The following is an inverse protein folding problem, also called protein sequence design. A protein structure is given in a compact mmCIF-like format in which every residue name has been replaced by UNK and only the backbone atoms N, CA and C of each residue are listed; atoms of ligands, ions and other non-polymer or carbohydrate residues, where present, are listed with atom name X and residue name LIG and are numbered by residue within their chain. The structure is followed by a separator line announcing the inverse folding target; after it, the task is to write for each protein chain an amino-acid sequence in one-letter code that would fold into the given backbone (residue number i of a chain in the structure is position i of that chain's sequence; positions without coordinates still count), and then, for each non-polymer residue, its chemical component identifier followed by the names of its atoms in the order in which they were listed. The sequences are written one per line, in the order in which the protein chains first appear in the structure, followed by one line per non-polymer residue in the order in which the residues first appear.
data_IF_924452099782
#
_entry.id   IF_924452099782
#
_cell.length_a   1.000
_cell.length_b   1.000
_cell.length_c   1.000
_cell.angle_alpha   90.00
_cell.angle_beta   90.00
_cell.angle_gamma   90.00
#
_symmetry.space_group_name_H-M   'P 1'
#
loop_
_entity.id
_entity.type
_entity.pdbx_description
1 polymer ?
#
# COMPACT_ATOMS: atom_id res chain seq x y z
N UNK A 1 -10.20 -18.50 -59.32
CA UNK A 1 -10.40 -17.11 -59.84
C UNK A 1 -8.89 -16.65 -58.82
N UNK A 2 -8.14 -15.75 -59.51
CA UNK A 2 -7.13 -15.01 -58.61
C UNK A 2 -8.00 -13.78 -58.03
N UNK A 3 -7.54 -13.55 -56.92
CA UNK A 3 -8.35 -12.42 -56.31
C UNK A 3 -8.21 -10.81 -57.12
N UNK A 4 -8.89 -9.96 -57.16
CA UNK A 4 -9.39 -9.15 -57.83
C UNK A 4 -8.11 -7.68 -57.22
N UNK A 5 -8.27 -6.67 -58.00
CA UNK A 5 -7.61 -5.66 -57.76
C UNK A 5 -8.15 -5.14 -56.28
N UNK A 6 -9.44 -5.08 -56.70
CA UNK A 6 -10.24 -4.13 -55.02
C UNK A 6 -10.33 -5.32 -54.01
N UNK A 7 -10.37 -6.26 -54.27
CA UNK A 7 -10.11 -6.87 -52.98
C UNK A 7 -9.12 -6.78 -52.37
N UNK A 8 -7.73 -6.98 -53.46
CA UNK A 8 -6.69 -6.61 -52.22
C UNK A 8 -6.46 -5.12 -51.86
N UNK A 9 -7.29 -4.24 -52.23
CA UNK A 9 -7.26 -2.90 -51.53
C UNK A 9 -8.32 -3.28 -50.52
N UNK A 10 -9.55 -3.54 -50.46
CA UNK A 10 -10.04 -3.79 -48.80
C UNK A 10 -9.45 -4.39 -48.36
N UNK A 11 -8.72 -5.09 -48.49
CA UNK A 11 -8.14 -6.19 -47.59
C UNK A 11 -6.77 -5.31 -46.91
N UNK A 12 -6.58 -4.55 -47.57
CA UNK A 12 -4.70 -3.73 -47.45
C UNK A 12 -5.77 -2.50 -46.55
N UNK A 13 -6.90 -1.90 -46.54
CA UNK A 13 -7.22 -0.95 -46.10
C UNK A 13 -7.76 -1.64 -44.63
N UNK A 14 -8.47 -2.41 -44.53
CA UNK A 14 -9.03 -2.99 -43.06
C UNK A 14 -8.10 -3.56 -42.14
N UNK A 15 -7.07 -4.15 -43.31
CA UNK A 15 -6.20 -4.76 -42.38
C UNK A 15 -5.28 -3.27 -41.34
N UNK A 16 -4.93 -2.38 -42.57
CA UNK A 16 -4.40 -1.25 -41.89
C UNK A 16 -4.84 -0.50 -40.73
N UNK A 17 -6.43 -0.32 -40.56
CA UNK A 17 -7.11 0.31 -39.89
C UNK A 17 -6.78 -0.70 -38.54
N UNK A 18 -7.23 -1.45 -38.67
CA UNK A 18 -7.14 -2.76 -37.29
C UNK A 18 -6.24 -2.95 -36.59
N UNK A 19 -4.56 -2.52 -37.44
CA UNK A 19 -3.23 -2.57 -36.74
C UNK A 19 -3.02 -0.96 -35.90
N UNK A 20 -4.06 -0.35 -36.46
CA UNK A 20 -3.68 1.48 -35.95
C UNK A 20 -4.67 1.03 -35.15
N UNK A 21 -6.14 0.72 -34.68
CA UNK A 21 -6.55 0.73 -33.61
C UNK A 21 -6.12 -0.12 -32.46
N UNK A 22 -5.31 -1.24 -33.15
CA UNK A 22 -4.78 -2.02 -31.91
C UNK A 22 -3.33 -1.68 -31.16
N UNK A 23 -2.85 -0.46 -31.88
CA UNK A 23 -1.61 -0.12 -31.44
C UNK A 23 -2.44 1.21 -30.40
N UNK A 24 -3.07 1.69 -31.35
CA UNK A 24 -3.96 2.97 -30.41
C UNK A 24 -4.71 2.30 -29.34
N UNK A 25 -5.02 1.31 -28.93
CA UNK A 25 -6.01 -0.01 -27.81
C UNK A 25 -4.64 0.11 -26.75
N UNK A 26 -3.63 -0.59 -27.18
CA UNK A 26 -2.91 -1.15 -26.39
C UNK A 26 -1.67 0.68 -25.95
N UNK A 27 -1.13 1.08 -26.99
CA UNK A 27 -0.93 2.71 -26.59
C UNK A 27 -1.69 3.35 -25.64
N UNK A 28 -3.28 3.12 -25.29
CA UNK A 28 -4.14 3.54 -24.11
C UNK A 28 -3.64 3.18 -22.79
N UNK A 29 -3.91 2.07 -23.26
CA UNK A 29 -3.87 0.80 -22.07
C UNK A 29 -2.11 1.36 -21.29
N UNK A 30 -1.55 1.43 -21.78
CA UNK A 30 -0.02 1.78 -21.42
C UNK A 30 0.07 2.74 -20.69
N UNK A 31 -0.29 3.80 -21.39
CA UNK A 31 -0.55 5.41 -20.72
C UNK A 31 -1.48 5.31 -19.60
N UNK A 32 -2.51 4.19 -19.36
CA UNK A 32 -2.95 4.23 -18.90
C UNK A 32 -2.40 3.10 -17.36
N UNK A 33 -1.24 2.47 -17.59
CA UNK A 33 -0.72 1.72 -16.40
C UNK A 33 0.72 2.26 -15.99
N UNK A 34 0.67 3.11 -17.14
CA UNK A 34 2.35 2.97 -17.08
C UNK A 34 2.49 4.55 -15.35
N UNK A 35 1.49 4.49 -14.78
CA UNK A 35 2.23 5.35 -13.54
C UNK A 35 3.06 4.50 -12.57
N UNK A 36 4.76 4.91 -12.61
CA UNK A 36 5.55 5.04 -11.61
C UNK A 36 4.87 5.36 -10.71
N UNK A 37 4.48 4.47 -9.46
CA UNK A 37 4.10 5.10 -8.09
C UNK A 37 4.79 5.26 -7.18
N UNK A 38 6.44 6.15 -7.50
CA UNK A 38 7.36 6.36 -6.47
C UNK A 38 6.62 7.59 -5.44
N UNK A 39 6.02 6.97 -4.49
CA UNK A 39 5.27 7.85 -3.08
C UNK A 39 6.47 8.79 -2.77
N UNK A 40 7.54 9.81 -3.02
CA UNK A 40 7.98 10.60 -2.08
C UNK A 40 7.57 11.11 -1.16
N UNK A 41 7.22 10.26 -0.30
CA UNK A 41 6.61 11.31 0.71
C UNK A 41 5.99 10.49 1.80
N UNK A 42 5.75 11.03 3.33
CA UNK A 42 5.04 10.02 4.73
C UNK A 42 3.35 10.17 3.99
N UNK A 43 2.85 9.39 4.00
CA UNK A 43 1.64 9.20 4.23
C UNK A 43 0.41 9.82 5.41
N UNK A 44 -0.36 10.41 4.71
CA UNK A 44 -1.28 10.92 5.75
C UNK A 44 -2.31 10.46 6.33
N UNK A 45 -2.87 10.06 7.90
CA UNK A 45 -3.11 9.09 8.21
C UNK A 45 -5.16 9.73 9.19
N UNK A 46 -4.79 11.19 9.10
CA UNK A 46 -5.95 11.69 10.21
C UNK A 46 -5.13 12.13 11.15
N UNK A 47 -5.73 12.67 11.92
CA UNK A 47 -5.77 13.59 13.19
C UNK A 47 -5.36 12.54 14.22
N UNK A 48 -4.40 12.61 14.67
CA UNK A 48 -4.27 11.67 16.01
C UNK A 48 -5.19 11.59 16.83
N UNK A 49 -6.01 12.40 17.82
CA UNK A 49 -6.79 12.13 18.64
C UNK A 49 -7.70 11.02 17.92
N UNK A 50 -8.36 11.20 17.20
CA UNK A 50 -9.79 10.12 15.81
C UNK A 50 -8.80 8.72 15.92
N UNK A 51 -7.85 9.17 15.50
CA UNK A 51 -6.31 7.76 15.21
C UNK A 51 -7.03 6.60 16.59
N UNK A 52 -6.52 7.64 17.97
CA UNK A 52 -6.10 6.81 18.71
C UNK A 52 -7.71 6.19 19.51
N UNK A 53 -8.28 7.00 19.19
CA UNK A 53 -9.99 6.77 19.89
C UNK A 53 -10.75 5.27 18.95
N UNK A 54 -10.42 5.90 17.85
CA UNK A 54 -10.82 4.45 16.73
C UNK A 54 -10.35 3.45 17.18
N UNK A 55 -8.85 3.34 17.79
CA UNK A 55 -8.03 1.86 17.69
C UNK A 55 -8.54 1.37 18.94
N UNK A 56 -8.38 2.39 19.70
CA UNK A 56 -8.76 1.70 21.39
C UNK A 56 -10.44 1.18 21.17
N UNK A 57 -10.88 1.38 20.49
CA UNK A 57 -12.98 1.12 20.51
C UNK A 57 -12.79 -0.56 18.95
N UNK A 58 -11.96 0.03 18.01
CA UNK A 58 -12.27 -0.98 17.24
C UNK A 58 -11.01 -2.09 17.18
N UNK A 59 -9.92 -1.68 17.85
CA UNK A 59 -8.52 -2.79 17.21
C UNK A 59 -7.89 -2.36 16.59
N UNK A 60 -6.41 -2.64 16.39
CA UNK A 60 -5.46 -2.34 15.22
C UNK A 60 -6.10 -1.74 13.90
N UNK A 61 -5.63 -1.23 13.48
CA UNK A 61 -6.35 -1.25 12.30
C UNK A 61 -5.04 -0.98 10.64
N UNK A 62 -5.31 -1.65 9.92
CA UNK A 62 -4.72 -2.03 8.77
C UNK A 62 -4.73 -1.02 7.68
N UNK A 63 -3.52 -0.49 6.99
CA UNK A 63 -3.32 0.40 5.66
C UNK A 63 -2.72 -0.07 4.92
N UNK A 64 -3.33 0.06 3.70
CA UNK A 64 -2.64 -0.78 2.57
C UNK A 64 -1.51 0.33 2.51
N UNK A 65 -0.39 -0.70 1.64
CA UNK A 65 0.73 0.51 0.83
C UNK A 65 -0.03 1.40 -0.47
N UNK A 66 -0.09 2.29 -0.46
CA UNK A 66 -0.63 2.94 -1.81
C UNK A 66 -0.31 2.91 -3.04
N UNK A 67 1.28 2.00 -3.76
CA UNK A 67 1.61 1.47 -4.43
C UNK A 67 1.13 -0.06 -5.04
N UNK A 68 0.53 -0.57 -3.98
CA UNK A 68 0.60 -2.04 -4.21
C UNK A 68 1.08 -3.03 -3.77
N UNK A 69 2.21 -2.13 -2.86
CA UNK A 69 3.23 -3.64 -1.91
C UNK A 69 2.20 -3.51 -0.45
N UNK A 70 3.10 -4.69 0.30
CA UNK A 70 2.90 -4.47 2.00
C UNK A 70 2.39 -3.49 2.45
N UNK A 71 1.45 -3.44 2.97
CA UNK A 71 0.80 -2.23 4.02
C UNK A 71 1.42 -2.27 5.61
N UNK A 72 0.65 -1.89 6.87
CA UNK A 72 1.17 -1.67 7.93
C UNK A 72 -0.09 -1.76 9.06
N UNK A 73 0.26 -2.12 9.72
CA UNK A 73 -0.86 -2.13 10.67
C UNK A 73 -0.67 -0.53 11.62
N UNK A 74 -1.47 -0.12 12.54
CA UNK A 74 -1.64 1.36 13.33
C UNK A 74 -2.45 0.87 14.25
N UNK A 75 -1.82 1.00 15.28
CA UNK A 75 -1.69 0.34 16.31
C UNK A 75 -1.52 1.67 18.10
N UNK A 76 -2.25 1.20 19.13
CA UNK A 76 -2.04 1.97 20.01
C UNK A 76 -0.70 1.21 21.58
N UNK A 77 -0.13 1.59 21.52
CA UNK A 77 0.89 1.38 22.40
C UNK A 77 1.49 2.50 23.89
N UNK A 78 0.99 2.05 24.72
CA UNK A 78 1.29 3.34 25.92
C UNK A 78 0.51 4.64 25.61
N UNK A 79 -0.60 4.71 25.18
CA UNK A 79 -1.27 5.68 24.91
C UNK A 79 -0.55 6.41 23.63
N UNK A 80 0.19 6.03 22.96
CA UNK A 80 0.95 6.62 21.86
C UNK A 80 0.27 5.70 19.79
N UNK A 81 0.17 6.52 18.99
CA UNK A 81 0.34 5.70 17.96
C UNK A 81 2.02 5.02 17.67
N UNK A 82 1.41 3.78 17.26
CA UNK A 82 2.72 2.98 16.73
C UNK A 82 2.26 2.58 15.23
N UNK A 83 3.35 3.04 13.89
CA UNK A 83 3.13 2.04 12.77
C UNK A 83 4.01 0.92 12.67
N UNK A 84 3.19 -0.53 12.72
CA UNK A 84 4.19 -1.92 13.21
C UNK A 84 4.37 -2.47 11.31
N UNK A 85 5.63 -2.45 11.05
CA UNK A 85 5.46 -3.16 10.20
C UNK A 85 4.91 -4.82 10.35
N UNK A 86 4.05 -5.06 8.94
CA UNK A 86 3.71 -6.80 8.85
C UNK A 86 4.90 -7.63 8.57
N UNK A 87 5.89 -7.38 8.17
CA UNK A 87 6.56 -8.84 7.71
C UNK A 87 7.48 -9.17 9.04
N UNK A 88 7.34 -10.31 9.30
CA UNK A 88 7.65 -10.92 10.57
C UNK A 88 9.17 -10.54 10.51
N UNK A 89 10.16 -10.06 11.67
CA UNK A 89 11.89 -10.03 10.90
C UNK A 89 12.38 -11.20 10.95
N UNK A 90 12.95 -11.10 10.08
CA UNK A 90 14.38 -12.88 9.67
C UNK A 90 13.00 -13.68 8.51
N UNK A 91 12.36 -13.44 8.33
CA UNK A 91 11.19 -13.57 7.43
C UNK A 91 11.33 -13.37 5.82
N UNK A 92 11.10 -13.87 5.32
CA UNK A 92 11.15 -12.73 3.46
C UNK A 92 9.79 -13.17 2.88
N UNK A 93 8.75 -13.70 3.52
CA UNK A 93 7.51 -13.85 2.84
C UNK A 93 6.21 -13.65 3.82
N UNK A 94 6.10 -13.40 5.10
CA UNK A 94 5.16 -13.71 6.25
C UNK A 94 5.11 -12.50 6.94
N UNK A 95 3.68 -11.88 6.58
CA UNK A 95 2.94 -11.23 6.95
C UNK A 95 2.24 -11.28 8.31
N UNK A 96 1.82 -10.78 9.63
CA UNK A 96 1.81 -11.00 11.06
C UNK A 96 -0.49 -10.60 10.10
N UNK A 97 -1.30 -11.49 11.16
CA UNK A 97 -2.50 -10.79 11.17
C UNK A 97 -3.14 -10.50 12.56
N UNK A 98 -3.69 -9.19 12.51
CA UNK A 98 -3.89 -9.07 14.09
C UNK A 98 -5.33 -10.47 13.63
N UNK A 99 -5.69 -11.04 14.99
CA UNK A 99 -6.55 -12.01 15.68
C UNK A 99 -7.08 -11.29 16.71
N UNK A 100 -8.57 -10.72 16.38
CA UNK A 100 -9.61 -10.31 17.83
C UNK A 100 -9.41 -11.12 18.79
N UNK A 101 -10.08 -12.39 18.47
CA UNK A 101 -10.32 -13.45 19.71
C UNK A 101 -8.91 -14.14 20.12
N UNK A 102 -7.82 -13.69 19.99
CA UNK A 102 -6.47 -13.75 20.29
C UNK A 102 -6.00 -12.36 21.29
N UNK A 103 -6.80 -11.32 20.59
CA UNK A 103 -5.66 -10.02 21.60
C UNK A 103 -4.07 -10.34 20.23
N UNK A 104 -4.04 -10.37 19.41
CA UNK A 104 -2.63 -10.58 19.11
C UNK A 104 -2.36 -10.98 17.47
N UNK A 105 -1.40 -10.47 17.00
CA UNK A 105 -0.74 -10.39 15.60
C UNK A 105 -0.21 -11.85 15.66
N UNK A 106 -1.23 -12.34 14.30
CA UNK A 106 -0.63 -13.93 14.44
C UNK A 106 -0.08 -13.99 13.23
N UNK A 107 1.49 -14.82 12.82
CA UNK A 107 2.54 -15.37 11.78
C UNK A 107 1.54 -15.78 11.29
N UNK A 108 2.17 -16.44 9.69
CA UNK A 108 2.03 -18.13 9.01
C UNK A 108 2.24 -18.84 9.44
N UNK A 109 2.57 -19.22 10.71
CA UNK A 109 3.44 -20.31 11.65
C UNK A 109 2.52 -20.52 12.80
N UNK A 110 1.39 -19.74 13.07
CA UNK A 110 -0.15 -19.70 14.32
C UNK A 110 0.89 -19.35 15.29
N UNK A 111 2.26 -18.82 15.27
CA UNK A 111 2.97 -17.92 16.80
C UNK A 111 2.20 -16.73 16.54
N UNK A 112 2.33 -16.08 18.02
CA UNK A 112 1.55 -14.90 18.01
C UNK A 112 3.02 -14.36 18.90
N UNK A 113 2.85 -12.69 18.20
CA UNK A 113 3.57 -11.38 18.09
C UNK A 113 2.53 -11.04 18.59
N UNK A 114 3.48 -10.05 19.91
CA UNK A 114 2.63 -8.49 20.12
C UNK A 114 3.20 -7.36 19.67
N UNK A 115 2.57 -6.33 19.72
CA UNK A 115 3.11 -5.17 19.32
C UNK A 115 4.80 -4.48 19.40
N UNK A 116 5.32 -5.29 20.88
CA UNK A 116 6.22 -4.42 20.88
C UNK A 116 7.49 -5.26 20.09
N UNK A 117 7.00 -6.87 19.74
CA UNK A 117 7.99 -7.98 18.84
C UNK A 117 7.94 -7.64 17.40
N UNK A 118 7.05 -6.45 16.94
CA UNK A 118 7.04 -5.92 15.33
C UNK A 118 8.33 -4.94 15.19
N UNK A 119 8.47 -4.87 13.93
CA UNK A 119 9.19 -3.92 13.46
C UNK A 119 8.32 -2.28 13.33
N UNK A 120 8.97 -1.31 13.19
CA UNK A 120 7.87 -0.23 13.25
C UNK A 120 8.37 0.56 11.78
N UNK A 121 7.82 1.40 11.01
CA UNK A 121 7.75 2.40 10.52
C UNK A 121 7.65 3.73 11.50
N UNK A 122 8.15 5.02 11.08
CA UNK A 122 8.42 6.25 11.51
C UNK A 122 7.66 6.69 11.57
N UNK A 123 6.66 7.51 12.59
CA UNK A 123 5.71 8.28 12.85
C UNK A 123 6.05 9.76 12.52
N UNK A 124 5.38 10.46 12.22
CA UNK A 124 5.32 11.59 12.74
C UNK A 124 4.04 12.88 12.86
N UNK A 125 3.97 13.46 14.17
CA UNK A 125 2.54 14.37 14.60
C UNK A 125 3.14 15.44 14.52
N UNK A 126 2.25 16.47 13.51
CA UNK A 126 2.70 17.53 13.42
C UNK A 126 1.56 18.29 12.25
N UNK A 127 1.86 19.64 12.04
CA UNK A 127 1.21 19.92 10.67
C UNK A 127 2.03 20.29 9.49
N UNK A 128 1.37 19.85 8.31
CA UNK A 128 2.25 19.92 7.18
C UNK A 128 1.30 20.84 6.39
N UNK A 129 1.90 22.01 5.58
CA UNK A 129 1.04 22.39 4.34
C UNK A 129 -0.17 23.12 5.15
N UNK A 130 -0.98 22.83 4.60
CA UNK A 130 -2.36 23.26 4.88
C UNK A 130 -3.27 22.25 5.94
N UNK A 131 -2.43 21.17 6.56
CA UNK A 131 -3.38 19.81 7.02
C UNK A 131 -3.61 20.71 8.51
N UNK A 132 -4.63 19.93 9.38
CA UNK A 132 -4.81 20.61 10.64
C UNK A 132 -3.22 20.04 11.77
N UNK A 133 -3.61 20.91 12.69
CA UNK A 133 -2.75 20.56 13.65
C UNK A 133 -2.77 18.51 14.48
N UNK A 134 -1.92 18.40 15.04
CA UNK A 134 -1.92 16.80 15.35
C UNK A 134 -2.06 16.37 13.79
N UNK A 135 -1.77 16.17 12.84
CA UNK A 135 -1.73 15.44 11.52
C UNK A 135 -0.70 14.48 11.97
N UNK A 136 -1.09 12.95 11.81
CA UNK A 136 -0.31 11.76 11.65
C UNK A 136 0.01 11.17 10.58
N UNK A 137 1.52 10.99 10.31
CA UNK A 137 2.08 10.97 9.08
C UNK A 137 3.03 9.49 9.31
N UNK A 138 3.23 8.61 8.55
CA UNK A 138 3.98 7.76 7.79
C UNK A 138 4.95 7.48 7.09
N UNK A 139 6.08 7.59 7.73
CA UNK A 139 7.05 7.05 6.38
C UNK A 139 7.48 6.21 6.31
N UNK A 140 6.87 5.15 5.08
CA UNK A 140 7.00 4.19 4.73
C UNK A 140 8.13 3.88 4.21
N UNK A 141 9.41 4.52 4.09
CA UNK A 141 10.59 4.30 3.37
C UNK A 141 11.80 3.61 4.89
N UNK A 142 11.88 2.60 4.55
CA UNK A 142 12.66 1.62 5.34
C UNK A 142 13.95 2.18 6.00
N UNK A 143 14.02 2.62 7.24
CA UNK A 143 14.73 3.38 7.79
C UNK A 143 15.00 2.64 9.56
N UNK A 144 15.08 1.66 10.22
CA UNK A 144 15.86 1.26 11.68
C UNK A 144 14.12 0.72 11.78
N UNK A 145 14.69 -0.96 12.33
CA UNK A 145 14.05 -1.63 13.55
C UNK A 145 14.74 -0.99 13.94
N UNK A 146 13.86 -0.21 15.49
CA UNK A 146 14.06 0.36 16.48
C UNK A 146 13.21 -0.35 17.22
N UNK A 147 13.36 -1.41 18.15
CA UNK A 147 12.68 -1.79 19.65
C UNK A 147 11.95 -0.12 20.27
N UNK A 148 10.97 -0.07 20.70
CA UNK A 148 10.40 0.59 21.71
C UNK A 148 10.99 1.07 22.44
N UNK A 149 10.92 2.47 22.97
CA UNK A 149 11.53 3.24 24.32
C UNK A 149 10.64 2.40 25.44
N UNK A 150 11.59 1.62 26.33
CA UNK A 150 11.19 1.26 27.74
C UNK A 150 11.16 2.16 28.34
#
# INVERSE_FOLDING_TARGET
MPPSRDDRRLLLVTGSFLLVAAVFALGVLWVATARDSDLKGPIYLGMRGHLIENIVDESPRYYAHPDGGDGFWLDVEDGQLVALVIDVPGTKSCVVKWREQRDAYVDCNDQEHQSADLARYRLTVGSRGDSPKNSVYVNLTPKKVSPAPG
#
